data_IF_985550726438
#
_entry.id   IF_985550726438
#
_cell.length_a   1.000
_cell.length_b   1.000
_cell.length_c   1.000
_cell.angle_alpha   90.00
_cell.angle_beta   90.00
_cell.angle_gamma   90.00
#
_symmetry.space_group_name_H-M   'P 1'
#
loop_
_entity.id
_entity.type
_entity.pdbx_description
1 polymer ?
#
# COMPACT_ATOMS: atom_id res chain seq x y z
N UNK A 1 -4.24 -10.21 2.62
CA UNK A 1 -3.90 -10.50 4.03
C UNK A 1 -3.12 -9.10 3.90
N UNK A 2 -3.16 -8.51 5.28
CA UNK A 2 -2.03 -7.54 5.57
C UNK A 2 -1.05 -8.48 6.44
N UNK A 3 0.35 -7.63 7.44
CA UNK A 3 1.35 -8.08 8.13
C UNK A 3 0.85 -7.29 9.03
N UNK A 4 1.06 -7.45 10.18
CA UNK A 4 1.19 -6.85 11.18
C UNK A 4 2.04 -7.25 12.48
N UNK A 5 3.22 -6.30 13.04
CA UNK A 5 3.95 -7.05 13.84
C UNK A 5 3.05 -6.82 14.81
N UNK A 6 4.16 -7.81 16.14
CA UNK A 6 3.39 -7.89 17.34
C UNK A 6 3.43 -6.69 18.10
N UNK A 7 4.83 -6.28 18.25
CA UNK A 7 5.04 -4.85 18.99
C UNK A 7 4.19 -3.38 18.70
N UNK A 8 3.70 -3.43 17.18
CA UNK A 8 2.86 -2.54 16.60
C UNK A 8 1.44 -2.94 17.07
N UNK A 9 0.89 -4.56 17.43
CA UNK A 9 -0.58 -4.23 17.72
C UNK A 9 -0.58 -4.62 19.52
N UNK A 10 0.51 -3.91 19.90
CA UNK A 10 1.00 -4.03 21.41
C UNK A 10 0.39 -2.80 21.80
N UNK A 11 1.01 -1.55 20.99
CA UNK A 11 1.12 -0.45 20.77
C UNK A 11 -0.31 -0.18 20.76
N UNK A 12 -0.69 -0.23 19.57
CA UNK A 12 -2.59 -0.06 19.63
C UNK A 12 -3.39 -0.57 20.66
N UNK A 13 -3.42 -1.84 20.98
CA UNK A 13 -4.03 -2.15 22.19
C UNK A 13 -4.12 -1.36 23.17
N UNK A 14 -2.44 -0.68 23.77
CA UNK A 14 -2.36 0.28 24.99
C UNK A 14 -2.99 1.15 24.46
N UNK A 15 -2.74 2.02 23.35
CA UNK A 15 -3.36 3.41 22.67
C UNK A 15 -4.60 3.10 23.11
N UNK A 16 -5.65 1.68 22.56
CA UNK A 16 -6.70 1.85 23.07
C UNK A 16 -7.36 1.85 24.37
N UNK A 17 -6.64 0.80 24.72
CA UNK A 17 -6.96 0.38 26.25
C UNK A 17 -6.88 2.06 27.68
N UNK A 18 -5.76 2.66 27.16
CA UNK A 18 -5.99 4.10 27.72
C UNK A 18 -6.99 4.95 27.09
N UNK A 19 -7.73 4.83 25.87
CA UNK A 19 -9.07 5.80 25.49
C UNK A 19 -8.22 6.90 24.42
N UNK A 20 -6.62 6.71 24.24
CA UNK A 20 -6.69 8.07 23.49
C UNK A 20 -6.99 7.44 22.42
N UNK A 21 -7.48 6.74 21.67
CA UNK A 21 -8.04 6.30 20.19
C UNK A 21 -9.46 7.21 20.27
N UNK A 22 -10.46 7.43 21.43
CA UNK A 22 -11.64 7.65 21.56
C UNK A 22 -11.75 9.06 20.44
N UNK A 23 -12.65 9.42 20.43
CA UNK A 23 -13.14 10.48 18.73
C UNK A 23 -14.40 11.17 19.70
N UNK A 24 -14.59 10.88 21.14
CA UNK A 24 -15.84 11.97 21.31
C UNK A 24 -14.61 12.82 22.46
N UNK A 25 -15.49 13.85 22.48
CA UNK A 25 -14.49 15.31 23.59
C UNK A 25 -14.67 14.39 25.09
N UNK A 26 -13.55 15.16 25.65
CA UNK A 26 -13.09 15.07 27.90
C UNK A 26 -12.43 15.96 27.46
N UNK A 27 -12.80 16.33 28.81
CA UNK A 27 -12.83 18.16 29.70
C UNK A 27 -11.20 17.95 30.12
N UNK A 28 -10.51 18.47 30.26
CA UNK A 28 -9.33 18.78 30.37
C UNK A 28 -9.39 20.50 30.94
N UNK A 29 -9.11 20.48 31.79
CA UNK A 29 -8.69 22.36 32.33
C UNK A 29 -9.36 23.36 31.84
N UNK A 30 -11.11 23.03 31.31
CA UNK A 30 -11.55 23.82 30.96
C UNK A 30 -11.86 23.81 29.62
N UNK A 31 -11.37 23.23 28.81
CA UNK A 31 -11.02 22.40 27.54
C UNK A 31 -11.90 21.28 27.12
N UNK A 32 -12.25 21.53 25.83
CA UNK A 32 -12.69 20.10 25.36
C UNK A 32 -11.31 19.12 24.45
N UNK A 33 -11.02 18.71 24.52
CA UNK A 33 -10.09 17.77 23.74
C UNK A 33 -10.47 16.39 23.61
N UNK A 34 -10.16 16.18 21.78
CA UNK A 34 -10.86 14.84 21.43
C UNK A 34 -9.42 14.09 21.53
N UNK A 35 -8.92 12.74 22.60
CA UNK A 35 -7.85 12.03 22.54
C UNK A 35 -7.11 11.68 21.27
N UNK A 36 -7.86 11.10 20.23
CA UNK A 36 -6.91 10.55 18.87
C UNK A 36 -6.54 11.90 18.47
N UNK A 37 -7.11 13.03 18.37
CA UNK A 37 -6.90 14.40 17.72
C UNK A 37 -5.54 14.72 18.22
N UNK A 38 -5.33 14.97 19.89
CA UNK A 38 -4.10 15.40 20.81
C UNK A 38 -3.15 13.88 20.31
N UNK A 39 -3.30 12.68 20.32
CA UNK A 39 -2.74 11.94 20.00
C UNK A 39 -1.69 12.11 18.66
N UNK A 40 -2.66 12.39 17.72
CA UNK A 40 -1.99 13.09 16.35
C UNK A 40 -0.85 13.97 16.49
N UNK A 41 -1.42 14.88 17.53
CA UNK A 41 -0.47 16.13 17.57
C UNK A 41 1.04 15.37 18.40
N UNK A 42 0.75 14.51 19.33
CA UNK A 42 2.17 14.27 19.75
C UNK A 42 2.94 13.10 19.40
N UNK A 43 2.23 12.81 18.09
CA UNK A 43 3.23 11.46 17.55
C UNK A 43 3.98 12.40 16.12
N UNK A 44 4.98 11.29 16.59
CA UNK A 44 6.03 12.19 15.26
C UNK A 44 5.30 12.45 13.39
N UNK A 45 5.69 13.73 13.07
CA UNK A 45 5.18 13.75 11.59
C UNK A 45 5.04 12.54 10.45
N UNK A 46 4.33 12.05 9.81
CA UNK A 46 4.70 10.70 8.94
C UNK A 46 5.24 11.30 7.91
N UNK A 47 5.62 12.05 7.43
CA UNK A 47 6.45 12.70 6.23
C UNK A 47 8.11 12.72 6.96
N UNK A 48 8.23 12.65 8.10
CA UNK A 48 9.87 12.84 8.39
C UNK A 48 10.33 11.60 8.88
N UNK A 49 9.18 10.56 8.68
CA UNK A 49 9.59 9.23 8.79
C UNK A 49 10.53 8.58 8.03
N UNK A 50 10.54 8.94 6.51
CA UNK A 50 10.79 8.51 4.98
C UNK A 50 12.73 8.84 5.80
N UNK A 51 13.18 9.44 6.15
CA UNK A 51 14.71 10.01 6.43
C UNK A 51 15.28 8.60 6.68
N UNK A 52 15.00 8.07 7.34
CA UNK A 52 15.70 6.86 8.60
C UNK A 52 15.15 5.51 7.98
N UNK A 53 14.18 5.66 6.97
CA UNK A 53 13.25 4.30 6.97
C UNK A 53 14.10 3.16 6.46
N UNK A 54 13.93 2.12 6.97
CA UNK A 54 14.83 0.94 6.41
C UNK A 54 13.85 -0.20 6.07
N UNK A 55 14.19 -1.15 5.11
CA UNK A 55 13.61 -2.36 4.61
C UNK A 55 12.82 -2.43 3.70
N UNK A 56 11.64 -3.21 2.93
CA UNK A 56 10.72 -3.05 1.98
C UNK A 56 9.67 -3.48 2.54
N UNK A 57 8.59 -3.04 1.46
CA UNK A 57 7.17 -3.40 0.93
C UNK A 57 7.05 -4.68 0.06
N UNK A 58 6.61 -5.59 0.63
CA UNK A 58 5.82 -7.16 -0.31
C UNK A 58 4.59 -7.03 -1.01
N UNK A 59 3.95 -6.48 -1.94
CA UNK A 59 2.90 -6.64 -2.06
C UNK A 59 2.85 -7.89 -3.67
N UNK A 60 1.35 -8.70 -3.56
CA UNK A 60 1.31 -9.06 -4.36
C UNK A 60 -0.33 -10.27 -4.16
N UNK A 61 -0.53 -10.90 -5.20
CA UNK A 61 -1.38 -11.77 -5.65
C UNK A 61 -1.57 -13.24 -5.83
N UNK A 62 -1.49 -13.87 -4.74
CA UNK A 62 -1.42 -15.24 -4.60
C UNK A 62 -2.83 -15.94 -5.29
N UNK A 63 -2.88 -16.44 -6.23
CA UNK A 63 -4.11 -16.83 -7.18
C UNK A 63 -3.92 -18.60 -7.54
N UNK A 64 -4.96 -19.12 -7.10
CA UNK A 64 -5.10 -20.49 -7.56
C UNK A 64 -6.43 -20.83 -8.22
N UNK A 65 -6.18 -21.28 -9.26
CA UNK A 65 -7.57 -21.94 -10.68
C UNK A 65 -6.84 -22.79 -11.74
N UNK A 66 -8.11 -23.07 -12.51
CA UNK A 66 -7.95 -23.88 -12.85
C UNK A 66 -7.38 -23.74 -15.10
N UNK A 67 -6.39 -24.13 -15.86
CA UNK A 67 -5.78 -24.00 -16.58
C UNK A 67 -5.64 -25.30 -18.14
N UNK A 68 -6.51 -25.20 -18.57
CA UNK A 68 -6.05 -26.42 -19.55
C UNK A 68 -6.03 -27.60 -19.23
N UNK A 69 -7.56 -27.54 -17.76
CA UNK A 69 -8.19 -28.53 -17.40
C UNK A 69 -7.25 -29.17 -16.22
N UNK A 70 -5.90 -28.33 -16.05
CA UNK A 70 -5.29 -28.93 -14.68
C UNK A 70 -5.26 -27.75 -13.69
N UNK A 71 -4.71 -27.97 -12.10
CA UNK A 71 -5.19 -26.87 -11.16
C UNK A 71 -3.49 -26.07 -11.48
N UNK A 72 -3.49 -24.91 -11.00
CA UNK A 72 -2.47 -24.26 -11.61
C UNK A 72 -2.36 -23.38 -10.08
N UNK A 73 -1.31 -22.89 -9.67
CA UNK A 73 -0.95 -22.06 -9.10
C UNK A 73 -0.41 -20.30 -9.63
N UNK A 74 -0.17 -19.63 -8.79
CA UNK A 74 0.13 -17.98 -9.66
C UNK A 74 0.86 -17.15 -8.38
N UNK A 75 1.43 -16.77 -8.37
CA UNK A 75 2.39 -15.29 -7.38
C UNK A 75 2.80 -14.36 -8.58
N UNK A 76 2.24 -13.35 -8.54
CA UNK A 76 2.63 -11.98 -8.74
C UNK A 76 2.81 -11.16 -7.86
N UNK A 77 3.80 -10.22 -7.75
CA UNK A 77 4.55 -9.36 -6.25
C UNK A 77 5.31 -8.30 -6.95
N UNK A 78 5.56 -7.83 -6.22
CA UNK A 78 6.14 -6.62 -5.92
C UNK A 78 6.96 -6.13 -4.94
N UNK A 79 8.15 -5.58 -5.06
CA UNK A 79 9.23 -5.69 -3.34
C UNK A 79 9.44 -4.08 -3.99
N UNK A 80 9.34 -3.43 -3.00
CA UNK A 80 9.88 -1.83 -3.21
C UNK A 80 10.55 -1.41 -1.96
N UNK A 81 11.63 -0.89 -1.93
CA UNK A 81 12.83 -0.76 -1.59
C UNK A 81 12.62 1.20 -0.32
N UNK A 82 12.28 0.93 0.84
CA UNK A 82 11.70 2.41 1.57
C UNK A 82 12.70 3.64 0.62
N UNK A 83 13.99 3.15 1.12
CA UNK A 83 15.73 3.97 1.29
C UNK A 83 15.23 4.08 -0.78
N UNK A 84 15.22 3.51 -1.63
CA UNK A 84 15.16 3.37 -2.94
C UNK A 84 13.72 4.37 -3.36
N UNK A 85 12.92 4.43 -2.81
CA UNK A 85 11.97 5.37 -2.60
C UNK A 85 11.69 6.87 -2.36
N UNK A 86 12.59 6.45 -1.14
CA UNK A 86 13.12 7.95 -0.53
C UNK A 86 14.09 8.85 -0.80
N UNK A 87 14.77 8.16 -2.14
CA UNK A 87 16.05 9.25 -2.47
C UNK A 87 15.45 9.50 -4.28
N UNK A 88 14.73 8.96 -4.62
CA UNK A 88 14.37 9.40 -5.87
C UNK A 88 12.98 10.57 -5.48
N UNK A 89 12.30 10.56 -4.45
CA UNK A 89 10.98 11.05 -4.81
C UNK A 89 10.72 11.91 -3.20
N UNK A 90 11.59 11.66 -2.47
CA UNK A 90 11.31 11.97 -0.91
C UNK A 90 9.55 11.62 -0.21
N UNK A 91 9.73 9.82 -0.55
CA UNK A 91 8.64 9.42 -0.63
C UNK A 91 8.72 8.24 0.16
N UNK A 92 8.39 7.74 1.47
CA UNK A 92 8.57 6.22 1.75
C UNK A 92 7.65 5.44 0.85
N UNK A 93 8.28 3.92 0.58
CA UNK A 93 7.66 2.96 -0.18
C UNK A 93 6.09 2.53 -0.22
N UNK A 94 5.30 2.70 0.65
CA UNK A 94 3.75 2.87 0.63
C UNK A 94 3.59 3.98 -0.01
N UNK A 95 3.39 4.84 0.11
CA UNK A 95 3.21 6.38 -0.68
C UNK A 95 3.82 5.76 -2.11
N UNK A 96 5.16 5.71 -2.46
CA UNK A 96 5.89 5.65 -3.73
C UNK A 96 4.65 4.68 -4.38
N UNK A 97 4.21 3.04 -4.41
CA UNK A 97 3.43 2.11 -4.02
C UNK A 97 2.44 2.34 -4.76
N UNK A 98 1.44 3.80 -4.25
CA UNK A 98 0.32 3.92 -4.76
C UNK A 98 0.53 4.69 -6.09
N UNK A 99 1.57 6.07 -5.20
CA UNK A 99 1.43 7.25 -6.07
C UNK A 99 2.25 6.73 -7.70
N UNK A 100 2.73 5.81 -8.12
CA UNK A 100 3.14 5.56 -9.20
C UNK A 100 1.88 5.15 -10.02
N UNK A 101 1.24 4.10 -9.41
CA UNK A 101 0.29 3.35 -10.18
C UNK A 101 -0.70 4.62 -10.30
N UNK A 102 -1.04 5.01 -9.27
CA UNK A 102 -1.96 6.69 -9.69
C UNK A 102 -1.40 7.39 -11.04
N UNK A 103 0.12 7.50 -11.36
CA UNK A 103 0.65 8.26 -12.63
C UNK A 103 0.02 7.31 -13.90
N UNK A 104 0.53 5.91 -13.75
CA UNK A 104 0.44 5.27 -14.49
C UNK A 104 -1.36 5.32 -15.15
N UNK A 105 -2.45 4.86 -14.22
CA UNK A 105 -3.59 4.98 -14.52
C UNK A 105 -3.81 6.47 -15.57
N UNK A 106 -3.17 7.56 -14.93
CA UNK A 106 -3.89 8.40 -15.67
C UNK A 106 -2.71 8.75 -16.71
N UNK A 107 -1.73 8.29 -17.26
CA UNK A 107 -1.03 8.10 -18.09
C UNK A 107 -1.51 7.38 -19.64
N UNK A 108 -2.05 6.24 -19.44
CA UNK A 108 -3.30 5.29 -20.16
C UNK A 108 -4.21 6.16 -20.43
N UNK A 109 -4.83 6.50 -19.58
CA UNK A 109 -6.32 7.62 -19.66
C UNK A 109 -5.77 8.64 -20.66
N UNK A 110 -4.64 9.66 -20.61
CA UNK A 110 -4.61 11.21 -21.08
C UNK A 110 -3.50 10.01 -22.71
N UNK A 111 -3.10 8.75 -22.98
CA UNK A 111 -3.15 8.81 -24.45
C UNK A 111 -4.16 8.13 -24.74
N UNK A 112 -5.42 7.34 -24.18
CA UNK A 112 -6.36 6.82 -24.95
C UNK A 112 -6.43 5.50 -24.58
N UNK A 113 -5.41 5.18 -24.19
CA UNK A 113 -5.61 3.05 -23.95
C UNK A 113 -6.21 2.74 -22.76
N UNK A 114 -6.39 3.17 -21.86
CA UNK A 114 -7.43 3.45 -20.77
C UNK A 114 -8.61 4.31 -20.80
N UNK A 115 -9.17 4.66 -22.16
CA UNK A 115 -10.24 5.67 -22.32
C UNK A 115 -11.35 4.75 -22.58
N UNK A 116 -12.53 4.91 -21.83
CA UNK A 116 -13.76 4.04 -22.19
C UNK A 116 -15.41 4.92 -21.47
N UNK A 117 -15.88 5.63 -21.93
CA UNK A 117 -17.30 6.32 -21.44
C UNK A 117 -17.57 5.00 -20.22
N UNK A 118 -17.82 6.14 -18.90
CA UNK A 118 -18.36 5.30 -17.48
C UNK A 118 -17.65 5.06 -16.38
N UNK A 119 -17.99 4.30 -15.44
CA UNK A 119 -16.92 4.55 -14.01
C UNK A 119 -16.36 2.64 -14.42
N UNK A 120 -15.36 2.52 -13.91
CA UNK A 120 -14.29 1.28 -14.24
C UNK A 120 -13.44 1.14 -12.81
N UNK A 121 -13.57 -0.28 -12.97
CA UNK A 121 -12.41 -0.40 -12.15
C UNK A 121 -11.32 -0.76 -12.85
N UNK A 122 -9.74 -1.22 -11.94
CA UNK A 122 -8.56 -1.48 -12.97
C UNK A 122 -9.04 -2.81 -14.04
N UNK A 123 -9.07 -3.88 -13.54
CA UNK A 123 -9.79 -5.57 -13.67
C UNK A 123 -10.89 -5.20 -14.99
N UNK A 124 -11.44 -4.21 -15.50
CA UNK A 124 -12.01 -4.14 -16.51
C UNK A 124 -11.38 -3.44 -17.94
N UNK A 125 -9.46 -3.49 -17.43
CA UNK A 125 -8.86 -2.39 -18.78
C UNK A 125 -7.75 -3.95 -19.10
N UNK A 126 -7.56 -3.99 -20.42
CA UNK A 126 -6.21 -5.07 -20.27
C UNK A 126 -4.97 -4.13 -19.98
N UNK A 127 -4.75 -5.12 -18.86
CA UNK A 127 -3.91 -5.09 -18.15
C UNK A 127 -2.43 -4.59 -18.79
N UNK A 128 -1.38 -5.20 -20.25
CA UNK A 128 -0.48 -5.69 -20.41
C UNK A 128 -0.27 -4.08 -20.59
N UNK A 129 -0.53 -2.77 -21.42
CA UNK A 129 -0.21 -1.47 -21.18
C UNK A 129 0.98 -0.97 -19.40
N UNK A 130 -0.52 -1.54 -19.10
CA UNK A 130 -0.23 -1.12 -17.38
C UNK A 130 0.84 -2.11 -16.09
N UNK A 131 0.91 -2.98 -16.81
CA UNK A 131 2.13 -3.83 -15.87
C UNK A 131 3.64 -3.84 -16.83
N UNK A 132 3.66 -3.01 -18.33
CA UNK A 132 4.49 -2.84 -18.86
C UNK A 132 4.85 -1.92 -18.64
N UNK A 133 4.18 -0.51 -17.65
CA UNK A 133 4.73 0.66 -17.45
C UNK A 133 5.11 0.78 -15.83
N UNK A 134 4.72 -0.64 -15.17
CA UNK A 134 5.27 -0.89 -13.41
C UNK A 134 6.50 -1.23 -13.65
N UNK A 135 6.97 -2.10 -14.72
CA UNK A 135 8.34 -2.41 -15.37
C UNK A 135 9.14 -1.01 -15.31
N UNK A 136 8.65 0.24 -16.11
CA UNK A 136 9.43 0.99 -16.50
C UNK A 136 9.29 2.25 -15.73
N UNK A 137 8.71 2.51 -14.38
CA UNK A 137 8.08 3.72 -13.71
C UNK A 137 8.64 3.16 -12.28
N UNK A 138 9.62 2.19 -12.20
CA UNK A 138 10.33 1.79 -10.91
C UNK A 138 9.66 0.95 -10.13
N UNK A 139 8.39 0.10 -10.24
CA UNK A 139 7.34 -0.99 -9.59
C UNK A 139 7.68 -2.02 -10.20
N UNK A 140 9.01 -2.77 -10.55
CA UNK A 140 9.13 -3.78 -11.17
C UNK A 140 8.49 -5.09 -10.76
N UNK A 141 7.71 -5.90 -11.18
CA UNK A 141 6.71 -7.11 -11.02
C UNK A 141 7.74 -8.56 -11.46
N UNK A 142 7.29 -9.49 -10.21
CA UNK A 142 7.38 -10.87 -10.40
C UNK A 142 6.71 -11.76 -10.55
N UNK A 143 7.12 -13.02 -11.22
CA UNK A 143 6.14 -13.87 -11.32
C UNK A 143 6.44 -15.13 -10.85
N UNK A 144 5.68 -16.15 -10.28
CA UNK A 144 5.73 -17.21 -10.35
C UNK A 144 5.15 -18.35 -10.51
N UNK A 145 5.20 -19.38 -11.22
CA UNK A 145 4.16 -20.35 -11.35
C UNK A 145 4.36 -21.99 -11.01
N UNK A 146 3.43 -22.31 -10.50
CA UNK A 146 3.04 -23.93 -9.83
C UNK A 146 3.91 -24.16 -8.53
N UNK A 147 3.69 -22.59 -7.76
CA UNK A 147 4.34 -23.04 -6.77
C UNK A 147 3.48 -23.21 -5.45
N UNK A 148 3.90 -23.98 -4.36
CA UNK A 148 2.96 -23.68 -2.85
C UNK A 148 3.16 -22.14 -2.66
N UNK A 149 1.38 -21.55 -2.42
CA UNK A 149 1.25 -20.71 -1.71
C UNK A 149 1.26 -20.48 -0.71
N UNK A 150 1.19 -21.27 0.03
CA UNK A 150 1.33 -21.54 1.63
C UNK A 150 2.14 -21.76 2.45
N UNK A 151 3.48 -21.58 1.98
CA UNK A 151 4.62 -21.91 2.20
C UNK A 151 5.39 -20.26 2.86
#
# INVERSE_FOLDING_TARGET
WMTFGQEYLTHLRVIQNIGMSRIDPVMYNGQEIVPIQFLKAVLPNPGDLGENYTGETSIGCRIRGIKDGKEQTYYVYNNCSHEAAYKETGAQGVSYTTGVPAMIGAKLFMQGVWKKPGVWNVEEFNPDPFMKELNEQGLPWHEMFNVDLEL
#
